data_IF_114706589053
#
_entry.id   IF_114706589053
#
_cell.length_a   1.000
_cell.length_b   1.000
_cell.length_c   1.000
_cell.angle_alpha   90.00
_cell.angle_beta   90.00
_cell.angle_gamma   90.00
#
_symmetry.space_group_name_H-M   'P 1'
#
loop_
_entity.id
_entity.type
_entity.pdbx_description
1 polymer ?
#
# COMPACT_ATOMS: atom_id res chain seq x y z
N UNK A 1 -3.64 -5.56 -12.47
CA UNK A 1 -4.71 -4.95 -10.68
C UNK A 1 -5.64 -4.37 -11.45
N UNK A 2 -6.83 -4.49 -10.82
CA UNK A 2 -8.01 -3.62 -10.57
C UNK A 2 -8.51 -2.72 -10.04
N UNK A 3 -8.83 -1.72 -10.23
CA UNK A 3 -9.19 -0.54 -9.25
C UNK A 3 -10.31 -0.87 -7.66
N UNK A 4 -10.88 -2.02 -8.12
CA UNK A 4 -11.77 -2.47 -7.24
C UNK A 4 -10.96 -2.39 -5.97
N UNK A 5 -9.65 -3.33 -6.13
CA UNK A 5 -9.30 -4.11 -5.20
C UNK A 5 -8.29 -2.78 -4.57
N UNK A 6 -7.51 -1.69 -5.02
CA UNK A 6 -7.14 -0.75 -4.53
C UNK A 6 -8.29 0.29 -3.31
N UNK A 7 -9.35 0.24 -4.17
CA UNK A 7 -10.57 1.08 -2.91
C UNK A 7 -10.99 -0.04 -2.13
N UNK A 8 -10.80 -1.02 -2.19
CA UNK A 8 -10.88 -2.10 -0.84
C UNK A 8 -9.81 -1.76 0.09
N UNK A 9 -8.48 -2.00 -0.13
CA UNK A 9 -7.22 -1.94 0.54
C UNK A 9 -7.75 -0.50 1.06
N UNK A 10 -7.90 0.88 0.66
CA UNK A 10 -8.12 2.03 1.41
C UNK A 10 -9.07 1.49 2.22
N UNK A 11 -10.23 1.22 1.83
CA UNK A 11 -11.51 0.79 2.96
C UNK A 11 -10.94 -0.17 4.35
N UNK A 12 -10.33 -1.09 3.89
CA UNK A 12 -9.07 -2.03 5.31
C UNK A 12 -8.58 -1.21 5.94
N UNK A 13 -7.53 0.03 5.50
CA UNK A 13 -6.76 0.56 6.48
C UNK A 13 -7.74 1.74 7.08
N UNK A 14 -8.87 2.06 6.54
CA UNK A 14 -9.62 3.05 7.31
C UNK A 14 -10.48 1.94 8.42
N UNK A 15 -11.19 1.32 8.09
CA UNK A 15 -11.78 0.36 9.27
C UNK A 15 -10.14 -0.03 9.93
N UNK A 16 -8.96 -0.06 9.89
CA UNK A 16 -8.00 -0.77 10.82
C UNK A 16 -8.07 0.40 11.96
N UNK A 17 -8.09 1.62 11.33
CA UNK A 17 -7.42 2.83 12.42
C UNK A 17 -8.97 2.98 13.00
N UNK A 18 -9.97 2.56 12.88
CA UNK A 18 -11.13 3.06 13.47
C UNK A 18 -11.44 1.95 14.82
N UNK A 19 -11.01 0.57 14.38
CA UNK A 19 -11.34 -0.63 15.13
C UNK A 19 -10.02 -0.74 16.17
N UNK A 20 -8.64 -0.26 15.80
CA UNK A 20 -7.50 -0.36 16.56
C UNK A 20 -7.79 0.59 17.24
N UNK A 21 -8.01 2.05 16.53
CA UNK A 21 -7.61 3.28 17.41
C UNK A 21 -6.03 3.45 17.01
N UNK A 22 -5.59 2.98 16.36
CA UNK A 22 -3.93 3.13 15.59
C UNK A 22 -4.00 3.89 14.91
N UNK A 23 -3.29 4.64 14.46
CA UNK A 23 -2.45 5.42 12.92
C UNK A 23 -2.03 4.73 12.28
N UNK A 24 -2.09 4.09 11.18
CA UNK A 24 -1.18 4.32 9.93
C UNK A 24 -0.12 4.62 9.85
N UNK A 25 1.01 4.10 9.55
CA UNK A 25 1.95 5.06 9.36
C UNK A 25 2.30 5.03 8.12
N UNK A 26 2.03 6.02 6.95
CA UNK A 26 1.76 5.53 5.91
C UNK A 26 3.15 5.81 5.07
N UNK A 27 4.01 6.90 5.72
CA UNK A 27 5.04 6.36 5.34
C UNK A 27 6.42 5.22 5.37
N UNK A 28 5.84 4.37 5.95
CA UNK A 28 6.58 3.40 6.36
C UNK A 28 5.63 2.34 5.72
N UNK A 29 4.48 1.90 5.30
CA UNK A 29 3.66 1.95 4.47
C UNK A 29 4.17 1.62 2.59
N UNK A 30 4.45 0.46 2.09
CA UNK A 30 4.76 0.55 0.28
C UNK A 30 3.43 -0.12 -0.13
N UNK A 31 3.21 0.32 -1.40
CA UNK A 31 2.48 -0.63 -2.75
C UNK A 31 3.49 -0.65 -3.83
N UNK A 32 3.47 -1.93 -4.28
CA UNK A 32 3.71 -2.09 -5.49
C UNK A 32 3.31 -2.98 -6.29
N UNK A 33 3.49 -3.46 -7.18
CA UNK A 33 2.42 -4.47 -8.56
C UNK A 33 3.66 -5.12 -9.08
N UNK A 34 3.54 -6.18 -9.40
CA UNK A 34 4.55 -7.22 -10.57
C UNK A 34 4.15 -7.52 -11.46
N UNK A 35 4.56 -7.12 -12.56
CA UNK A 35 4.09 -7.10 -13.92
C UNK A 35 2.99 -6.25 -14.07
N UNK A 36 3.21 -4.96 -13.84
CA UNK A 36 1.84 -3.37 -14.24
C UNK A 36 2.86 -2.26 -14.28
N UNK A 37 2.35 -1.47 -14.90
CA UNK A 37 2.91 -0.32 -15.42
C UNK A 37 3.26 0.40 -14.10
N UNK A 38 4.40 1.23 -14.22
CA UNK A 38 5.04 2.16 -12.97
C UNK A 38 4.02 3.32 -12.92
N UNK A 39 3.61 3.73 -14.03
CA UNK A 39 2.74 4.69 -13.70
C UNK A 39 0.99 4.50 -12.90
N UNK A 40 0.94 2.96 -13.16
CA UNK A 40 -0.19 3.04 -12.64
C UNK A 40 -0.24 2.38 -11.30
N UNK A 41 1.25 1.90 -10.50
CA UNK A 41 1.68 1.22 -9.63
C UNK A 41 1.76 3.10 -8.76
N UNK A 42 2.39 3.79 -9.64
CA UNK A 42 2.22 5.57 -8.83
C UNK A 42 1.00 5.66 -8.39
N UNK A 43 0.24 6.07 -9.55
CA UNK A 43 -1.36 6.15 -9.73
C UNK A 43 -1.78 5.74 -7.85
N UNK A 44 -2.30 4.40 -8.05
CA UNK A 44 -2.71 3.56 -6.80
C UNK A 44 -1.77 4.12 -5.51
N UNK A 45 -0.23 3.87 -5.29
CA UNK A 45 0.55 4.33 -4.22
C UNK A 45 -0.37 5.97 -3.50
N UNK A 46 -0.43 6.76 -4.83
CA UNK A 46 -0.75 7.89 -4.27
C UNK A 46 -2.35 8.09 -3.56
N UNK A 47 -3.09 7.27 -4.17
CA UNK A 47 -4.60 7.06 -3.55
C UNK A 47 -4.51 6.51 -2.54
N UNK A 48 -3.97 5.39 -2.25
CA UNK A 48 -3.63 5.06 -1.08
C UNK A 48 -2.90 5.80 0.21
N UNK A 49 -2.13 6.65 -0.26
CA UNK A 49 -1.26 7.62 0.89
C UNK A 49 -0.08 6.69 0.92
N UNK A 50 0.20 5.62 0.10
CA UNK A 50 1.85 5.16 0.58
C UNK A 50 2.70 5.27 -0.60
N UNK A 51 4.44 4.72 -0.08
CA UNK A 51 5.26 4.80 -0.74
C UNK A 51 5.45 3.81 -1.78
N UNK A 52 5.80 3.62 -2.95
CA UNK A 52 6.07 2.95 -3.87
C UNK A 52 7.03 2.17 -3.56
N UNK A 53 6.84 0.68 -3.67
CA UNK A 53 7.69 -0.82 -3.48
C UNK A 53 8.42 -0.91 -4.71
N UNK A 54 9.66 -0.68 -4.20
CA UNK A 54 10.59 -0.99 -5.39
C UNK A 54 11.44 -2.22 -5.21
N UNK A 55 11.19 -3.36 -6.40
CA UNK A 55 11.82 -4.75 -6.95
C UNK A 55 12.93 -4.77 -7.15
N UNK A 56 13.93 -5.15 -6.26
CA UNK A 56 13.96 -6.18 -5.01
C UNK A 56 13.78 -5.60 -4.20
N UNK A 57 13.16 -5.95 -2.98
CA UNK A 57 12.90 -5.00 -1.53
C UNK A 57 13.48 -6.30 -0.45
N UNK A 58 13.95 -5.30 0.24
CA UNK A 58 14.57 -5.82 1.59
C UNK A 58 13.46 -6.05 2.68
N UNK A 59 13.36 -7.50 2.86
CA UNK A 59 12.21 -8.20 3.69
C UNK A 59 13.45 -8.53 5.23
N UNK A 60 12.39 -7.98 6.34
CA UNK A 60 12.84 -7.23 7.35
C UNK A 60 12.41 -8.40 8.29
N UNK A 61 12.82 -9.72 8.02
CA UNK A 61 12.84 -10.97 8.79
C UNK A 61 13.60 -10.83 10.28
N UNK A 62 13.01 -11.15 10.90
CA UNK A 62 13.30 -11.86 12.11
C UNK A 62 14.54 -12.79 12.10
N UNK A 63 15.58 -12.76 12.21
CA UNK A 63 16.79 -13.70 12.65
C UNK A 63 16.19 -14.97 13.72
#
# INVERSE_FOLDING_TARGET
MHASNVVVIKSIMRCFELVSKLKINFYKTRFGGIGVEEEIVKGYSNYLNCRILSFPFMYLGKK
#
